data_IF_933228561725
#
_entry.id   IF_933228561725
#
_cell.length_a   1.000
_cell.length_b   1.000
_cell.length_c   1.000
_cell.angle_alpha   90.00
_cell.angle_beta   90.00
_cell.angle_gamma   90.00
#
_symmetry.space_group_name_H-M   'P 1'
#
loop_
_entity.id
_entity.type
_entity.pdbx_description
1 polymer ?
#
# COMPACT_ATOMS: atom_id res chain seq x y z
N UNK A 1 -2.34 3.92 -8.65
CA UNK A 1 -2.24 2.47 -8.37
C UNK A 1 -3.55 2.01 -8.50
N UNK A 2 -3.70 0.92 -9.14
CA UNK A 2 -4.92 0.09 -9.29
C UNK A 2 -5.15 -0.87 -8.58
N UNK A 3 -6.11 -1.48 -7.95
CA UNK A 3 -6.46 -2.51 -7.34
C UNK A 3 -7.46 -3.75 -7.73
N UNK A 4 -6.07 -4.99 -8.20
CA UNK A 4 -6.83 -5.45 -9.05
C UNK A 4 -7.19 -7.26 -8.16
N UNK A 5 -7.53 -7.90 -8.85
CA UNK A 5 -8.03 -9.43 -8.23
C UNK A 5 -7.62 -10.77 -8.44
N UNK A 6 -6.63 -10.94 -7.31
CA UNK A 6 -5.84 -12.39 -7.99
C UNK A 6 -6.81 -13.19 -7.53
N UNK A 7 -7.88 -13.91 -7.94
CA UNK A 7 -8.74 -14.82 -7.65
C UNK A 7 -8.58 -15.98 -7.52
N UNK A 8 -7.13 -16.62 -6.77
CA UNK A 8 -6.83 -17.80 -6.99
C UNK A 8 -7.13 -18.83 -5.68
N UNK A 9 -8.37 -19.15 -5.43
CA UNK A 9 -8.90 -19.98 -4.99
C UNK A 9 -9.38 -19.89 -3.19
N UNK A 10 -9.76 -18.28 -2.93
CA UNK A 10 -10.01 -18.04 -1.70
C UNK A 10 -11.26 -17.04 -2.09
N UNK A 11 -12.21 -17.70 -1.48
CA UNK A 11 -13.54 -16.60 -1.65
C UNK A 11 -13.17 -15.09 -0.81
N UNK A 12 -12.93 -14.31 -1.84
CA UNK A 12 -12.58 -12.99 -0.93
C UNK A 12 -14.12 -12.31 -0.95
N UNK A 13 -14.67 -11.51 0.39
CA UNK A 13 -15.92 -11.13 0.53
C UNK A 13 -15.89 -10.03 -0.17
N UNK A 14 -17.12 -9.67 -0.95
CA UNK A 14 -17.03 -8.30 -1.23
C UNK A 14 -16.99 -7.24 -0.25
N UNK A 15 -17.58 -7.51 1.20
CA UNK A 15 -17.45 -6.59 1.89
C UNK A 15 -16.10 -6.13 2.21
N UNK A 16 -15.09 -7.30 2.82
CA UNK A 16 -13.47 -7.05 2.91
C UNK A 16 -12.85 -6.12 2.08
N UNK A 17 -13.80 -6.29 0.77
CA UNK A 17 -12.63 -4.99 -0.71
C UNK A 17 -13.42 -3.84 -0.24
N UNK A 18 -14.50 -3.74 -0.21
CA UNK A 18 -15.24 -2.22 0.14
C UNK A 18 -14.56 -2.03 1.25
N UNK A 19 -14.66 -2.25 2.44
CA UNK A 19 -13.99 -1.94 3.44
C UNK A 19 -12.35 -1.44 3.53
N UNK A 20 -11.52 -2.50 2.96
CA UNK A 20 -10.25 -2.24 2.34
C UNK A 20 -10.09 -0.59 1.33
N UNK A 21 -11.02 -0.72 0.34
CA UNK A 21 -10.83 0.67 -0.39
C UNK A 21 -11.29 2.14 0.50
N UNK A 22 -12.34 2.07 1.04
CA UNK A 22 -12.62 2.78 2.00
C UNK A 22 -11.70 3.39 2.98
N UNK A 23 -10.62 2.19 3.34
CA UNK A 23 -9.78 2.49 4.10
C UNK A 23 -8.82 3.11 3.93
N UNK A 24 -8.29 2.74 2.40
CA UNK A 24 -6.94 3.47 1.53
C UNK A 24 -7.66 4.58 0.95
N UNK A 25 -8.81 4.95 0.87
CA UNK A 25 -9.86 6.32 0.37
C UNK A 25 -8.91 7.12 1.41
N UNK A 26 -8.18 8.40 1.33
CA UNK A 26 -7.97 9.70 2.56
C UNK A 26 -6.33 9.96 2.34
N UNK A 27 -6.39 11.00 2.89
CA UNK A 27 -5.36 11.86 3.52
C UNK A 27 -4.26 11.64 4.79
N UNK A 28 -3.02 11.11 4.16
CA UNK A 28 -3.00 10.43 5.73
C UNK A 28 -1.58 11.12 5.69
N UNK A 29 -1.25 11.32 7.02
CA UNK A 29 -0.12 11.62 7.66
C UNK A 29 0.90 11.12 9.30
N UNK A 30 2.36 11.61 8.73
CA UNK A 30 3.16 11.01 9.83
C UNK A 30 3.49 11.76 10.94
N UNK A 31 2.90 13.36 10.50
CA UNK A 31 3.28 14.15 11.60
C UNK A 31 3.42 13.60 13.04
N UNK A 32 3.06 13.58 13.65
CA UNK A 32 3.35 12.41 15.12
C UNK A 32 4.81 12.14 15.50
N UNK A 33 5.07 10.94 14.00
CA UNK A 33 5.92 10.40 14.41
C UNK A 33 7.52 11.90 14.04
N UNK A 34 7.27 11.35 12.74
CA UNK A 34 8.43 12.98 12.62
C UNK A 34 8.50 14.24 13.38
N UNK A 35 7.85 14.53 14.35
CA UNK A 35 7.72 15.87 15.16
C UNK A 35 8.27 15.47 16.95
N UNK A 36 8.17 13.64 16.86
CA UNK A 36 8.78 13.10 17.97
C UNK A 36 10.24 12.94 17.50
N UNK A 37 10.42 12.47 16.62
CA UNK A 37 11.97 11.41 16.16
C UNK A 37 12.59 13.17 14.68
N UNK A 38 12.44 14.27 14.88
CA UNK A 38 12.79 14.62 13.37
C UNK A 38 13.90 14.80 12.65
N UNK A 39 15.14 13.75 13.12
CA UNK A 39 16.35 13.71 12.51
C UNK A 39 16.12 12.56 11.60
N UNK A 40 15.38 11.05 12.35
CA UNK A 40 15.50 10.17 11.62
C UNK A 40 13.82 9.62 10.61
N UNK A 41 12.95 10.48 11.16
CA UNK A 41 11.45 11.12 10.02
C UNK A 41 11.42 12.36 9.16
N UNK A 42 11.48 12.47 7.84
CA UNK A 42 10.62 13.15 7.19
C UNK A 42 9.44 13.54 7.69
N UNK A 43 8.83 14.55 7.80
CA UNK A 43 7.32 15.12 7.04
C UNK A 43 6.18 14.18 6.11
N UNK A 44 5.71 13.48 6.17
CA UNK A 44 5.11 12.93 4.82
C UNK A 44 3.73 13.38 4.99
N UNK A 45 3.19 13.24 3.55
CA UNK A 45 1.81 13.17 3.56
C UNK A 45 1.93 12.05 2.33
N UNK A 46 0.78 11.04 2.48
CA UNK A 46 0.11 10.32 1.37
C UNK A 46 -1.13 10.19 1.46
N UNK A 47 -1.32 11.03 -0.20
CA UNK A 47 -2.64 10.47 -0.13
C UNK A 47 -3.28 9.87 -1.54
N UNK A 48 -4.17 9.71 -1.46
CA UNK A 48 -4.76 8.07 -2.18
C UNK A 48 -6.66 8.50 -2.85
N UNK A 49 -6.87 9.57 -3.52
CA UNK A 49 -7.88 9.93 -4.14
C UNK A 49 -8.30 8.76 -5.16
N UNK A 50 -9.52 8.67 -4.64
CA UNK A 50 -10.71 7.84 -5.81
C UNK A 50 -10.33 8.56 -7.24
N UNK A 51 -9.93 7.00 -8.17
CA UNK A 51 -10.48 7.58 -9.57
C UNK A 51 -11.45 7.27 -10.19
N UNK A 52 -12.30 7.97 -11.52
CA UNK A 52 -13.36 7.17 -11.75
C UNK A 52 -13.36 6.04 -12.38
N UNK A 53 -14.45 4.73 -12.06
CA UNK A 53 -14.50 3.50 -12.08
C UNK A 53 -14.08 3.12 -13.71
N UNK A 54 -14.79 4.31 -14.27
CA UNK A 54 -14.62 4.15 -15.73
C UNK A 54 -13.01 4.19 -16.48
N UNK A 55 -12.63 4.95 -15.68
CA UNK A 55 -11.09 4.96 -16.36
C UNK A 55 -10.35 3.65 -16.37
N UNK A 56 -10.47 2.97 -15.48
CA UNK A 56 -9.34 1.50 -15.62
C UNK A 56 -10.72 0.12 -15.67
N UNK A 57 -11.98 0.31 -15.51
CA UNK A 57 -12.91 -0.69 -15.72
C UNK A 57 -12.31 -1.36 -13.63
N UNK A 58 -11.95 -0.56 -13.10
CA UNK A 58 -11.33 -1.35 -12.23
C UNK A 58 -11.22 -0.22 -10.68
N UNK A 59 -11.22 -0.44 -9.30
CA UNK A 59 -11.06 0.19 -8.43
C UNK A 59 -9.64 1.43 -8.60
N UNK A 60 -9.14 2.43 -8.54
CA UNK A 60 -8.25 2.80 -9.00
C UNK A 60 -8.15 3.86 -7.67
N UNK A 61 -6.61 4.83 -7.56
CA UNK A 61 -6.47 5.44 -6.78
C UNK A 61 -4.99 6.28 -7.54
N UNK A 62 -5.45 7.68 -7.33
CA UNK A 62 -4.33 8.21 -7.51
C UNK A 62 -3.32 8.73 -6.63
N UNK A 63 -1.84 8.35 -6.89
CA UNK A 63 -0.88 8.32 -5.45
C UNK A 63 -0.34 9.69 -5.80
N UNK A 64 -0.40 10.21 -5.04
CA UNK A 64 0.36 11.92 -4.72
C UNK A 64 1.66 11.60 -4.24
N UNK A 65 2.50 10.84 -4.85
CA UNK A 65 3.97 10.76 -4.50
C UNK A 65 4.70 11.01 -5.52
N UNK A 66 5.65 12.09 -5.82
CA UNK A 66 6.55 12.66 -6.74
C UNK A 66 7.43 12.11 -6.87
N UNK A 67 8.12 10.62 -7.71
CA UNK A 67 9.98 10.63 -7.28
C UNK A 67 9.78 10.70 -9.16
N UNK A 68 10.76 10.78 -9.76
CA UNK A 68 11.42 10.92 -10.65
C UNK A 68 11.57 9.03 -11.60
N UNK A 69 11.18 7.96 -10.52
CA UNK A 69 11.89 6.63 -10.68
C UNK A 69 10.54 6.25 -11.37
N UNK A 70 10.55 5.33 -12.50
CA UNK A 70 10.14 4.41 -13.20
C UNK A 70 9.59 3.63 -12.72
N UNK A 71 8.81 3.17 -11.82
CA UNK A 71 8.30 2.09 -10.96
C UNK A 71 8.86 0.66 -11.90
N UNK A 72 9.52 0.28 -11.69
CA UNK A 72 9.49 -1.72 -12.12
C UNK A 72 8.18 -2.27 -12.36
N UNK A 73 7.50 -2.08 -13.83
CA UNK A 73 6.08 -3.16 -14.16
C UNK A 73 6.81 -4.42 -12.84
N UNK A 74 5.73 -4.41 -12.20
CA UNK A 74 5.56 -5.65 -11.24
C UNK A 74 5.28 -5.70 -9.36
N UNK A 75 5.62 -4.74 -8.78
CA UNK A 75 5.35 -4.68 -7.72
C UNK A 75 4.25 -4.40 -7.18
N UNK A 76 3.10 -5.65 -7.46
CA UNK A 76 1.86 -5.79 -6.58
C UNK A 76 1.85 -5.84 -5.14
N UNK A 77 1.01 -5.04 -4.30
CA UNK A 77 0.77 -5.66 -2.71
C UNK A 77 -0.46 -6.32 -2.62
N UNK A 78 -0.51 -7.15 -2.01
CA UNK A 78 -1.62 -8.65 -1.61
C UNK A 78 -2.26 -8.38 -0.46
N UNK A 79 -3.31 -7.33 -0.03
CA UNK A 79 -3.84 -7.18 1.43
C UNK A 79 -4.60 -8.65 2.19
N UNK A 80 -4.84 -9.05 3.32
CA UNK A 80 -4.74 -9.84 3.91
C UNK A 80 -5.92 -9.39 4.69
N UNK A 81 -7.06 -9.69 5.00
CA UNK A 81 -7.34 -9.84 6.46
C UNK A 81 -7.13 -10.98 7.32
N UNK A 82 -7.16 -10.15 8.56
CA UNK A 82 -6.61 -11.04 9.69
C UNK A 82 -8.46 -11.72 10.92
N UNK A 83 -8.97 -12.30 10.55
CA UNK A 83 -10.46 -12.92 11.51
C UNK A 83 -10.04 -12.87 13.08
N UNK A 84 -8.86 -12.98 13.29
CA UNK A 84 -8.25 -13.35 14.65
C UNK A 84 -8.00 -11.67 15.15
N UNK A 85 -7.37 -10.58 14.44
CA UNK A 85 -7.02 -9.43 14.83
C UNK A 85 -7.96 -8.32 14.26
N UNK A 86 -8.71 -7.68 15.56
CA UNK A 86 -9.57 -6.95 14.96
C UNK A 86 -9.24 -5.89 13.62
N UNK A 87 -10.27 -5.82 12.96
CA UNK A 87 -10.07 -4.82 12.00
C UNK A 87 -8.83 -3.89 11.09
N UNK A 88 -7.77 -4.85 10.65
CA UNK A 88 -7.04 -4.90 10.15
C UNK A 88 -6.40 -5.77 9.13
N UNK A 89 -5.85 -4.75 7.87
CA UNK A 89 -5.43 -5.63 6.82
C UNK A 89 -4.00 -5.38 6.67
N UNK A 90 -3.36 -6.15 6.29
CA UNK A 90 -1.99 -6.68 6.16
C UNK A 90 -1.88 -7.39 4.78
N UNK A 91 -0.92 -6.14 4.35
CA UNK A 91 -0.21 -5.98 2.73
C UNK A 91 0.57 -6.22 2.37
N UNK A 92 1.22 -7.28 1.74
CA UNK A 92 2.86 -7.58 1.30
C UNK A 92 3.06 -7.32 -0.24
N UNK A 93 4.26 -7.63 -0.65
CA UNK A 93 4.28 -7.58 -1.66
C UNK A 93 4.03 -9.38 -2.18
N UNK A 94 3.27 -9.44 -3.54
CA UNK A 94 3.26 -11.26 -3.80
C UNK A 94 4.39 -12.12 -3.57
N UNK A 95 4.10 -13.22 -3.43
CA UNK A 95 5.47 -14.06 -3.16
C UNK A 95 5.36 -14.59 -4.83
N UNK A 96 6.71 -14.57 -5.07
CA UNK A 96 7.50 -14.70 -6.15
C UNK A 96 7.46 -13.23 -7.52
N UNK A 97 6.92 -12.62 -7.12
CA UNK A 97 7.28 -10.91 -7.80
C UNK A 97 8.69 -10.53 -7.33
N UNK A 98 9.58 -10.15 -8.78
CA UNK A 98 10.71 -10.37 -8.17
C UNK A 98 10.61 -8.08 -8.59
N UNK A 99 10.53 -7.79 -7.62
CA UNK A 99 10.43 -5.85 -7.37
C UNK A 99 11.91 -5.72 -6.97
N UNK A 100 12.37 -5.38 -8.19
CA UNK A 100 14.03 -5.46 -8.35
C UNK A 100 14.40 -3.58 -8.47
N UNK A 101 14.84 -3.39 -7.72
CA UNK A 101 15.53 -2.24 -7.73
C UNK A 101 16.69 -1.86 -7.66
N UNK A 102 17.67 -1.33 -9.16
CA UNK A 102 19.08 -2.26 -8.96
C UNK A 102 19.24 -0.73 -8.18
N UNK A 103 20.34 -0.62 -7.30
CA UNK A 103 20.90 0.39 -6.33
C UNK A 103 22.71 0.06 -6.30
N UNK A 104 22.87 1.28 -6.52
CA UNK A 104 24.34 1.19 -6.84
C UNK A 104 25.02 0.45 -7.86
N UNK A 105 24.32 -0.37 -8.66
CA UNK A 105 24.89 -1.42 -9.69
C UNK A 105 24.42 -2.93 -9.56
N UNK A 106 24.10 -2.51 -7.99
CA UNK A 106 23.46 -4.05 -7.48
C UNK A 106 22.00 -4.22 -7.66
N UNK A 107 21.09 -5.76 -8.29
CA UNK A 107 20.38 -6.08 -7.87
C UNK A 107 19.53 -5.97 -6.60
N UNK A 108 18.67 -5.53 -6.21
CA UNK A 108 18.34 -5.41 -4.98
C UNK A 108 16.16 -5.97 -4.60
N UNK A 109 16.37 -7.04 -4.02
CA UNK A 109 14.54 -7.39 -3.71
C UNK A 109 13.90 -5.83 -2.68
N UNK A 110 13.28 -5.89 -3.25
CA UNK A 110 12.12 -5.00 -2.87
C UNK A 110 11.51 -5.82 -0.85
N UNK A 111 11.24 -5.64 -0.18
CA UNK A 111 10.47 -5.92 0.80
C UNK A 111 9.69 -5.06 1.25
N UNK A 112 7.97 -4.57 0.89
CA UNK A 112 7.27 -4.10 1.56
C UNK A 112 6.36 -4.55 2.60
N UNK A 113 6.10 -4.23 3.46
CA UNK A 113 4.95 -4.85 4.43
C UNK A 113 3.71 -3.18 4.46
N UNK A 114 2.88 -3.43 4.68
CA UNK A 114 1.80 -2.57 4.81
C UNK A 114 0.46 -2.65 6.46
N UNK A 115 0.54 -2.27 7.23
CA UNK A 115 -0.50 -2.12 8.09
C UNK A 115 -1.90 -1.85 7.62
N UNK A 116 -2.96 -1.63 7.85
CA UNK A 116 -4.19 -0.47 7.52
C UNK A 116 -5.38 -0.65 8.09
N UNK A 117 -5.63 0.01 9.00
CA UNK A 117 -6.69 0.16 10.04
C UNK A 117 -7.89 1.27 9.12
N UNK A 118 -8.58 1.32 10.04
CA UNK A 118 -9.32 2.57 9.68
C UNK A 118 -9.68 3.88 9.41
N UNK A 119 -8.07 4.20 10.23
CA UNK A 119 -7.66 5.52 10.58
C UNK A 119 -6.51 5.48 10.78
N UNK A 120 -5.50 4.36 10.32
CA UNK A 120 -4.17 3.90 10.98
C UNK A 120 -3.28 3.15 9.68
N UNK A 121 -2.46 3.69 8.76
CA UNK A 121 -1.42 2.97 7.45
C UNK A 121 -0.08 3.33 8.69
N UNK A 122 0.34 2.07 8.25
CA UNK A 122 1.97 2.27 8.59
C UNK A 122 2.33 1.05 7.53
N UNK A 123 3.66 1.79 6.76
CA UNK A 123 4.71 1.00 5.45
C UNK A 123 5.56 0.64 5.90
N UNK A 124 6.15 0.38 6.14
CA UNK A 124 7.64 -0.31 6.28
C UNK A 124 8.37 -0.67 4.60
N UNK A 125 8.99 -0.26 3.96
CA UNK A 125 9.68 -0.77 2.91
C UNK A 125 11.22 -0.75 3.02
N UNK A 126 11.94 -2.06 2.43
CA UNK A 126 13.51 -2.42 2.92
C UNK A 126 14.26 -2.55 1.16
N UNK A 127 15.02 -2.29 0.88
CA UNK A 127 15.83 -2.37 0.04
C UNK A 127 16.67 -4.04 0.68
N UNK A 128 16.58 -5.19 -0.14
CA UNK A 128 17.49 -6.59 0.43
C UNK A 128 18.08 -6.54 -1.22
N UNK A 129 19.81 -6.94 -0.12
CA UNK A 129 20.67 -7.32 -1.32
C UNK A 129 20.10 -8.80 -1.60
N UNK A 130 20.36 -9.77 -2.78
CA UNK A 130 19.04 -10.66 -3.62
C UNK A 130 20.59 -11.85 -3.11
N UNK A 131 21.64 -11.63 -2.91
CA UNK A 131 23.05 -12.86 -2.62
C UNK A 131 22.79 -12.93 -1.66
N UNK A 132 23.00 -12.06 -0.11
CA UNK A 132 23.40 -11.54 1.00
C UNK A 132 21.81 -12.00 1.90
N UNK A 133 20.90 -11.37 1.65
CA UNK A 133 19.84 -10.88 2.17
C UNK A 133 19.90 -9.95 3.17
N UNK A 134 20.83 -9.57 3.23
CA UNK A 134 21.08 -7.97 4.19
C UNK A 134 20.48 -6.71 3.60
N UNK A 135 20.21 -5.79 4.54
CA UNK A 135 19.93 -4.57 4.24
C UNK A 135 20.47 -4.01 3.21
N UNK A 136 20.23 -2.93 1.83
CA UNK A 136 21.26 -1.93 1.02
C UNK A 136 20.78 -0.84 1.66
N UNK A 137 19.39 -0.53 1.61
CA UNK A 137 18.55 0.71 1.67
C UNK A 137 17.50 0.82 2.19
N UNK A 138 16.83 1.87 1.48
CA UNK A 138 16.06 2.28 3.09
C UNK A 138 16.13 2.22 4.48
N UNK A 139 15.51 3.10 5.35
CA UNK A 139 15.81 3.23 6.95
C UNK A 139 15.87 2.02 7.47
N UNK A 140 16.69 1.53 8.21
CA UNK A 140 16.86 0.57 9.28
C UNK A 140 15.83 0.86 10.49
N UNK A 141 15.41 2.18 10.49
CA UNK A 141 14.51 2.79 11.82
C UNK A 141 13.22 1.75 11.57
N UNK A 142 12.11 2.15 12.52
CA UNK A 142 11.16 1.16 12.60
C UNK A 142 9.89 1.99 11.20
N UNK A 143 9.22 0.93 11.29
CA UNK A 143 8.12 1.42 9.94
C UNK A 143 7.85 2.95 10.37
N UNK A 144 7.41 4.12 9.24
CA UNK A 144 6.82 4.83 8.86
C UNK A 144 5.27 4.49 9.34
N UNK A 145 4.32 6.14 10.51
CA UNK A 145 3.04 5.46 11.22
C UNK A 145 2.58 6.49 10.43
N UNK A 146 1.40 6.10 10.01
CA UNK A 146 1.22 7.69 9.44
C UNK A 146 -0.93 7.35 10.06
N UNK A 147 -1.41 8.74 10.53
CA UNK A 147 -2.76 9.16 11.00
C UNK A 147 -3.89 9.47 9.23
N UNK A 148 -4.60 8.79 9.77
CA UNK A 148 -5.69 9.31 8.34
C UNK A 148 -6.34 11.16 8.86
N UNK A 149 -6.19 11.84 8.19
CA UNK A 149 -6.14 13.45 8.14
C UNK A 149 -7.80 13.68 7.80
N UNK A 150 -7.83 13.18 6.57
CA UNK A 150 -9.04 13.29 6.15
C UNK A 150 -9.29 11.94 5.27
N UNK A 151 -10.91 11.44 4.95
CA UNK A 151 -11.26 10.16 4.22
C UNK A 151 -11.90 10.75 3.01
N UNK A 152 -11.42 9.85 2.23
CA UNK A 152 -12.78 10.01 0.75
C UNK A 152 -13.28 8.74 0.42
N UNK A 153 -13.45 7.99 1.14
CA UNK A 153 -14.44 7.10 1.66
C UNK A 153 -16.08 7.30 0.77
N UNK A 154 -16.11 8.24 1.00
CA UNK A 154 -17.69 8.68 0.34
C UNK A 154 -17.45 8.82 -1.77
N UNK A 155 -16.54 8.73 -1.78
CA UNK A 155 -15.94 8.92 -3.58
C UNK A 155 -15.82 7.69 -3.87
N UNK A 156 -15.94 6.21 -3.19
CA UNK A 156 -15.80 5.37 -3.44
C UNK A 156 -16.73 5.07 -4.35
N UNK A 157 -17.29 4.80 -5.66
CA UNK A 157 -18.68 4.50 -6.07
C UNK A 157 -18.76 2.58 -5.87
N UNK A 158 -19.32 2.32 -5.20
CA UNK A 158 -19.32 0.54 -4.68
C UNK A 158 -20.94 0.14 -5.76
N UNK A 159 -21.44 0.50 -6.25
CA UNK A 159 -22.62 0.19 -7.64
C UNK A 159 -21.98 -0.95 -8.34
N UNK A 160 -20.66 -0.76 -8.95
CA UNK A 160 -19.85 -0.91 -9.85
C UNK A 160 -18.72 -2.70 -9.42
N UNK A 161 -18.89 -2.75 -8.71
CA UNK A 161 -17.95 -3.74 -8.18
C UNK A 161 -18.76 -4.76 -7.55
N UNK A 162 -19.72 -5.11 -7.58
CA UNK A 162 -20.79 -6.50 -7.57
C UNK A 162 -21.09 -7.02 -9.39
N UNK A 163 -20.65 -6.36 -10.27
CA UNK A 163 -21.01 -6.47 -11.80
C UNK A 163 -19.58 -7.34 -12.52
N UNK A 164 -18.41 -6.96 -11.54
CA UNK A 164 -17.45 -7.25 -12.36
C UNK A 164 -16.76 -9.06 -11.92
N UNK A 165 -17.84 -9.84 -10.90
CA UNK A 165 -17.71 -10.89 -10.47
C UNK A 165 -18.62 -11.97 -10.92
N UNK A 166 -19.45 -11.97 -12.32
CA UNK A 166 -19.99 -12.80 -13.44
C UNK A 166 -18.85 -13.46 -14.12
#
# INVERSE_FOLDING_TARGET
>A
MTISFNNRGAKTNTSDLITLTRWIAGDCSNQKQAFVNPTQYAHIHISFRPLPFDFFSEIGFYPEQVDDIQQPYCCSITFRSNPQQHEMFQGGLEPGNKCLIPHNGCPTDVVSEVKLGEYTWSSLDKGMDIKTHEQVWCSTAEPLFFEKKQSFADEISVSNVGETLC
#
